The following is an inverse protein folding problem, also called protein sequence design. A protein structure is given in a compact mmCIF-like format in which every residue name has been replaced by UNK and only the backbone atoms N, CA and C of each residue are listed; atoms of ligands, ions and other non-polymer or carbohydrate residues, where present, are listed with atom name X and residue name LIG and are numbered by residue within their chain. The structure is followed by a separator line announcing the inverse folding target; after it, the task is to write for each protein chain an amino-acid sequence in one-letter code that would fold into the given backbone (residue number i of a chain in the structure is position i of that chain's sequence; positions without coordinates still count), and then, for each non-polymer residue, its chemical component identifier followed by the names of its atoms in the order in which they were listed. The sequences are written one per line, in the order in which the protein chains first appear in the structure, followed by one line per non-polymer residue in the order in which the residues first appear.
data_IF_969436430884
#
_entry.id   IF_969436430884
#
_cell.length_a   1.000
_cell.length_b   1.000
_cell.length_c   1.000
_cell.angle_alpha   90.00
_cell.angle_beta   90.00
_cell.angle_gamma   90.00
#
_symmetry.space_group_name_H-M   'P 1'
#
loop_
_entity.id
_entity.type
_entity.pdbx_description
1 polymer ?
#
# COMPACT_ATOMS: atom_id res chain seq x y z
N UNK A 1 11.97 12.49 -24.56
CA UNK A 1 11.53 10.75 -24.25
C UNK A 1 10.46 11.00 -25.03
N UNK A 2 10.51 9.92 -26.38
CA UNK A 2 9.20 9.02 -26.86
C UNK A 2 8.53 8.34 -25.93
N UNK A 3 7.05 8.43 -26.39
CA UNK A 3 6.27 8.15 -24.77
C UNK A 3 6.44 6.25 -24.63
N UNK A 4 7.90 5.75 -26.08
CA UNK A 4 8.13 4.39 -25.24
C UNK A 4 8.94 4.27 -24.50
N UNK A 5 9.92 4.70 -24.20
CA UNK A 5 11.24 4.80 -24.32
C UNK A 5 11.68 4.53 -22.68
N UNK A 6 11.92 3.27 -22.00
CA UNK A 6 11.97 2.89 -20.95
C UNK A 6 12.21 3.77 -19.62
N UNK A 7 11.94 3.88 -18.58
CA UNK A 7 12.09 4.92 -17.27
C UNK A 7 13.93 4.21 -17.15
N UNK A 8 14.41 5.18 -16.37
CA UNK A 8 16.02 4.67 -15.95
C UNK A 8 15.73 3.36 -14.75
N UNK A 9 14.94 3.50 -14.50
CA UNK A 9 14.57 2.54 -13.32
C UNK A 9 14.08 1.27 -13.82
N UNK A 10 13.23 1.59 -14.84
CA UNK A 10 12.77 0.01 -16.27
C UNK A 10 13.90 -0.39 -16.53
N UNK A 11 14.52 0.63 -17.38
CA UNK A 11 15.61 -0.21 -18.50
C UNK A 11 17.21 -0.76 -17.12
N UNK A 12 17.12 -0.37 -16.03
CA UNK A 12 17.83 -1.16 -14.37
C UNK A 12 17.80 -2.48 -14.32
N UNK A 13 16.23 -2.27 -14.46
CA UNK A 13 15.67 -3.80 -13.55
C UNK A 13 15.83 -4.45 -14.37
N UNK A 14 15.39 -4.23 -16.03
CA UNK A 14 15.73 -4.68 -16.84
C UNK A 14 16.82 -5.90 -17.32
N UNK A 15 17.96 -5.09 -16.98
CA UNK A 15 19.04 -5.53 -17.45
C UNK A 15 19.17 -6.31 -15.92
N UNK A 16 19.16 -6.56 -14.83
CA UNK A 16 19.15 -7.21 -13.63
C UNK A 16 18.67 -8.46 -13.61
N UNK A 17 17.35 -8.08 -14.00
CA UNK A 17 16.56 -9.39 -14.40
C UNK A 17 16.87 -10.42 -16.11
N UNK A 18 18.04 -9.84 -16.21
CA UNK A 18 18.19 -10.81 -17.07
C UNK A 18 19.39 -12.06 -16.75
N UNK A 19 20.36 -11.16 -15.49
CA UNK A 19 21.32 -11.30 -15.39
C UNK A 19 21.07 -12.61 -14.13
N UNK A 20 20.18 -12.24 -13.06
CA UNK A 20 19.78 -12.94 -12.10
C UNK A 20 17.93 -12.99 -11.42
N UNK A 21 17.91 -13.73 -10.61
CA UNK A 21 16.41 -13.61 -9.98
C UNK A 21 16.40 -12.48 -9.38
N UNK A 22 15.78 -11.60 -9.01
CA UNK A 22 15.18 -10.79 -8.04
C UNK A 22 14.28 -11.17 -6.56
N UNK A 23 14.58 -10.35 -5.92
CA UNK A 23 13.61 -10.64 -4.49
C UNK A 23 13.05 -9.92 -3.98
N UNK A 24 11.82 -9.74 -4.08
CA UNK A 24 10.89 -9.64 -3.68
C UNK A 24 10.94 -9.51 -1.77
N UNK A 25 10.27 -8.95 -1.37
CA UNK A 25 9.95 -9.10 0.34
C UNK A 25 8.95 -9.99 0.99
N UNK A 26 8.87 -10.00 2.13
CA UNK A 26 7.64 -10.91 2.60
C UNK A 26 6.46 -10.24 3.40
N UNK A 27 5.76 -10.59 4.07
CA UNK A 27 4.66 -10.33 4.68
C UNK A 27 4.58 -9.25 5.77
N UNK A 28 4.41 -7.72 5.23
CA UNK A 28 4.31 -6.71 6.07
C UNK A 28 3.53 -7.19 7.60
N UNK A 29 2.14 -7.18 7.13
CA UNK A 29 1.62 -7.71 8.16
C UNK A 29 1.61 -9.17 9.70
N UNK A 30 2.50 -9.97 8.74
CA UNK A 30 3.16 -11.20 9.73
C UNK A 30 4.01 -10.05 10.76
N UNK A 31 4.94 -9.79 10.65
CA UNK A 31 5.87 -9.18 10.96
C UNK A 31 5.82 -8.10 12.05
N UNK A 32 4.79 -6.80 12.15
CA UNK A 32 3.78 -6.06 12.31
C UNK A 32 3.23 -6.77 14.09
N UNK A 33 2.68 -8.51 13.35
CA UNK A 33 1.88 -9.19 14.62
C UNK A 33 2.94 -9.37 15.47
N UNK A 34 4.00 -9.28 15.50
CA UNK A 34 5.12 -9.91 16.08
C UNK A 34 5.68 -8.69 17.57
N UNK A 35 5.03 -7.16 16.62
CA UNK A 35 4.67 -5.95 17.82
C UNK A 35 4.11 -6.45 19.22
N UNK A 36 2.89 -7.00 18.53
CA UNK A 36 2.07 -7.13 19.72
C UNK A 36 0.84 -5.91 19.86
N UNK A 37 0.94 -5.05 19.19
CA UNK A 37 0.41 -4.01 19.07
C UNK A 37 -0.96 -3.58 19.08
N UNK A 38 -0.86 -2.63 20.32
CA UNK A 38 -2.73 -2.43 21.13
C UNK A 38 -3.67 -1.17 20.30
N UNK A 39 -4.73 -1.08 20.27
CA UNK A 39 -5.67 0.03 20.20
C UNK A 39 -4.87 1.36 20.38
N UNK A 40 -4.05 1.10 21.24
CA UNK A 40 -3.65 2.80 21.67
C UNK A 40 -2.74 3.20 20.84
N UNK A 41 -1.53 1.95 20.17
CA UNK A 41 -0.41 2.01 19.26
C UNK A 41 -1.02 2.87 18.50
N UNK A 42 -2.33 1.68 17.43
CA UNK A 42 -2.19 2.44 16.22
C UNK A 42 -2.97 3.67 16.01
N UNK A 43 -3.65 3.82 17.04
CA UNK A 43 -4.19 5.49 17.06
C UNK A 43 -2.70 6.71 17.06
N UNK A 44 -1.86 6.13 18.00
CA UNK A 44 -0.78 7.06 18.24
C UNK A 44 -1.20 8.12 19.36
N UNK A 45 -0.82 9.04 19.20
CA UNK A 45 -1.11 10.60 19.72
C UNK A 45 -2.28 11.27 19.26
N UNK A 46 -1.95 11.53 17.57
CA UNK A 46 -2.75 12.06 16.81
C UNK A 46 -4.33 11.25 17.11
N UNK A 47 -4.47 10.45 16.85
CA UNK A 47 -6.08 9.98 16.97
C UNK A 47 -6.38 9.01 18.55
N UNK A 48 -6.60 9.39 19.19
CA UNK A 48 -6.51 9.12 20.61
C UNK A 48 -8.05 9.45 20.81
N UNK A 49 -8.59 10.54 20.33
CA UNK A 49 -10.18 10.64 20.29
C UNK A 49 -10.78 10.74 19.19
N UNK A 50 -10.33 10.12 18.01
CA UNK A 50 -10.60 10.23 16.79
C UNK A 50 -11.73 8.83 17.02
N UNK A 51 -13.50 9.10 16.66
CA UNK A 51 -14.47 7.97 16.85
C UNK A 51 -15.23 8.22 15.50
N UNK A 52 -16.15 7.08 15.31
CA UNK A 52 -17.24 7.30 14.71
C UNK A 52 -17.91 7.88 14.80
N UNK A 53 -18.97 8.15 13.46
CA UNK A 53 -19.69 9.50 13.56
C UNK A 53 -20.96 8.75 15.10
N UNK A 54 -21.40 10.41 15.28
CA UNK A 54 -22.30 10.18 16.55
C UNK A 54 -23.66 8.87 15.87
N UNK A 55 -23.85 8.07 16.65
CA UNK A 55 -25.31 6.89 16.68
C UNK A 55 -24.26 5.92 16.17
N UNK A 56 -22.94 5.97 15.67
CA UNK A 56 -22.33 4.95 14.80
C UNK A 56 -22.01 3.56 16.36
N UNK A 57 -21.58 2.39 15.55
CA UNK A 57 -20.84 1.41 16.74
C UNK A 57 -19.37 2.47 17.14
N UNK A 58 -18.98 1.98 18.13
CA UNK A 58 -17.93 2.34 18.63
C UNK A 58 -16.64 1.59 17.72
N UNK A 59 -15.66 2.70 16.95
CA UNK A 59 -14.64 2.53 16.10
C UNK A 59 -13.42 2.01 16.65
N UNK A 60 -12.71 0.76 16.43
CA UNK A 60 -11.65 0.14 16.40
C UNK A 60 -11.08 0.45 15.13
N UNK A 61 -9.39 0.81 15.39
CA UNK A 61 -8.35 1.00 14.08
C UNK A 61 -7.50 0.11 14.45
N UNK A 62 -6.92 -0.82 15.46
CA UNK A 62 -6.31 -1.74 15.45
C UNK A 62 -6.70 -2.97 14.28
N UNK A 63 -5.94 -3.12 13.41
CA UNK A 63 -6.00 -4.06 12.13
C UNK A 63 -5.56 -2.95 10.99
N UNK A 64 -5.86 -1.84 11.75
CA UNK A 64 -5.56 -0.69 9.91
C UNK A 64 -4.06 -0.52 10.27
N UNK A 65 -3.34 -1.88 8.94
CA UNK A 65 -2.01 -1.99 9.21
C UNK A 65 -1.23 -0.13 8.57
N UNK A 66 -1.95 0.07 7.49
CA UNK A 66 -1.41 1.50 6.73
C UNK A 66 -1.32 2.46 7.75
N UNK A 67 -2.22 2.19 8.65
CA UNK A 67 -2.24 3.83 9.73
C UNK A 67 -0.62 4.22 10.34
N UNK A 68 -0.15 2.94 10.79
CA UNK A 68 1.20 2.57 11.61
C UNK A 68 2.13 3.35 10.72
N UNK A 69 2.02 3.85 9.59
CA UNK A 69 3.32 4.37 8.54
C UNK A 69 2.98 5.73 9.25
N UNK A 70 1.68 6.10 9.78
CA UNK A 70 1.93 7.52 10.52
C UNK A 70 2.18 7.59 12.40
N UNK A 71 1.61 6.84 12.71
CA UNK A 71 1.53 6.42 14.04
C UNK A 71 2.22 5.82 14.68
N UNK A 72 3.58 4.43 13.78
CA UNK A 72 4.16 4.00 14.06
C UNK A 72 5.80 3.72 13.25
N UNK A 73 6.07 5.10 12.79
CA UNK A 73 6.57 4.79 11.41
C UNK A 73 7.98 4.23 11.43
N UNK A 74 8.65 3.87 13.09
CA UNK A 74 9.98 3.53 13.14
C UNK A 74 9.87 2.20 12.85
N UNK A 75 8.63 1.07 13.43
CA UNK A 75 7.82 -0.31 13.38
C UNK A 75 8.02 -0.33 11.75
N UNK A 76 7.14 0.18 10.98
CA UNK A 76 7.46 0.09 9.55
C UNK A 76 8.78 0.35 8.60
N UNK A 77 9.28 1.34 9.13
CA UNK A 77 10.98 1.55 8.68
C UNK A 77 11.73 0.08 9.09
N UNK A 78 11.63 -0.09 10.53
CA UNK A 78 12.54 -1.51 11.37
C UNK A 78 12.00 -3.04 10.27
N UNK A 79 10.97 -2.87 9.96
CA UNK A 79 10.49 -3.85 9.16
C UNK A 79 10.83 -4.63 7.48
N UNK A 80 10.38 -3.30 7.11
CA UNK A 80 11.25 -3.21 5.41
C UNK A 80 13.21 -3.24 5.32
N UNK A 81 13.48 -2.94 6.69
CA UNK A 81 15.11 -2.67 6.78
C UNK A 81 15.49 -4.12 7.21
N UNK A 82 14.63 -4.93 8.06
CA UNK A 82 14.68 -6.68 8.19
C UNK A 82 14.68 -7.28 6.87
N UNK A 83 13.70 -7.00 5.63
CA UNK A 83 14.03 -7.74 4.87
C UNK A 83 15.00 -6.95 3.75
N UNK A 84 15.29 -6.08 3.74
CA UNK A 84 16.51 -5.76 3.07
C UNK A 84 17.86 -6.16 3.70
N UNK A 85 17.85 -6.24 5.02
CA UNK A 85 18.93 -7.31 5.53
C UNK A 85 19.29 -8.61 5.40
N UNK A 86 17.98 -9.27 5.27
CA UNK A 86 17.60 -10.79 4.67
C UNK A 86 17.51 -10.67 3.32
N UNK A 87 18.20 -9.68 2.57
CA UNK A 87 18.77 -9.85 1.22
C UNK A 87 17.75 -9.68 0.19
N UNK A 88 16.44 -8.75 0.49
CA UNK A 88 15.92 -8.12 -0.74
C UNK A 88 15.93 -7.01 -1.41
N UNK A 89 15.48 -7.45 -2.87
CA UNK A 89 16.01 -6.37 -3.77
C UNK A 89 14.71 -5.50 -4.01
N UNK A 90 13.38 -5.83 -3.78
CA UNK A 90 12.61 -5.25 -3.88
C UNK A 90 11.76 -4.94 -2.18
N UNK A 91 11.08 -3.99 -1.86
CA UNK A 91 10.74 -3.77 -0.97
C UNK A 91 9.28 -3.51 -1.29
N UNK A 92 7.72 -4.04 -0.43
CA UNK A 92 6.16 -3.08 -0.94
C UNK A 92 6.27 -2.35 0.48
N UNK A 93 5.85 -1.06 -0.35
CA UNK A 93 5.06 -0.25 0.77
C UNK A 93 4.18 -0.62 1.66
N UNK A 94 3.74 -0.10 2.54
CA UNK A 94 2.99 -0.62 3.33
C UNK A 94 1.58 0.40 3.42
N UNK A 95 0.73 -0.13 2.12
CA UNK A 95 -0.24 0.24 1.26
C UNK A 95 -1.23 -0.46 0.49
N UNK A 96 -1.53 -1.87 1.09
CA UNK A 96 -2.12 -2.85 0.28
C UNK A 96 -3.57 -2.29 1.06
N UNK A 97 -4.53 -1.62 1.88
CA UNK A 97 -5.59 -1.44 1.70
C UNK A 97 -5.53 0.26 2.04
N UNK A 98 -4.63 1.04 1.68
CA UNK A 98 -4.51 2.80 1.69
C UNK A 98 -5.24 3.36 0.78
N UNK A 99 -6.30 2.93 -0.03
CA UNK A 99 -7.33 3.60 -0.43
C UNK A 99 -8.54 4.60 0.09
N UNK A 100 -9.21 5.11 -0.68
CA UNK A 100 -10.55 5.62 -0.32
C UNK A 100 -11.57 4.46 0.00
N UNK A 101 -11.92 3.98 -0.67
CA UNK A 101 -12.60 2.66 -0.32
C UNK A 101 -12.15 1.46 0.37
N UNK A 102 -11.33 1.10 1.19
CA UNK A 102 -10.46 0.49 2.38
C UNK A 102 -10.47 1.31 3.36
N UNK A 103 -10.20 2.79 3.15
CA UNK A 103 -10.70 3.82 4.38
C UNK A 103 -11.44 4.00 5.38
N UNK A 104 -12.40 3.75 4.15
CA UNK A 104 -13.73 4.49 4.55
C UNK A 104 -14.57 3.05 5.59
N UNK A 105 -14.13 1.99 6.05
CA UNK A 105 -14.34 1.00 7.00
C UNK A 105 -13.80 1.65 7.76
N UNK A 106 -12.46 2.13 8.17
CA UNK A 106 -12.28 2.95 9.40
C UNK A 106 -12.49 4.14 9.74
N UNK A 107 -13.54 5.13 8.89
CA UNK A 107 -13.96 6.61 8.55
C UNK A 107 -12.44 7.45 8.58
N UNK A 108 -11.55 7.05 7.64
CA UNK A 108 -10.13 7.39 7.54
C UNK A 108 -9.72 7.78 6.22
N UNK A 109 -10.90 7.92 5.41
CA UNK A 109 -10.29 8.09 3.93
C UNK A 109 -9.72 9.56 3.54
N UNK A 110 -9.60 10.21 4.51
CA UNK A 110 -8.98 11.62 4.18
C UNK A 110 -7.56 11.38 4.25
N UNK A 111 -7.26 10.61 5.05
CA UNK A 111 -5.84 10.27 5.29
C UNK A 111 -4.97 9.67 4.27
N UNK A 112 -5.49 9.04 3.02
CA UNK A 112 -5.61 7.93 2.17
C UNK A 112 -4.04 8.81 1.21
N UNK A 113 -3.95 9.67 1.22
CA UNK A 113 -2.75 10.78 0.34
C UNK A 113 -1.67 10.15 1.67
N UNK A 114 -2.05 11.19 2.66
CA UNK A 114 -0.68 10.80 3.87
C UNK A 114 -0.08 9.45 3.69
N UNK A 115 -0.99 8.54 4.47
CA UNK A 115 -0.67 7.13 4.28
C UNK A 115 0.48 7.00 3.28
N UNK A 116 -0.29 7.16 1.98
CA UNK A 116 0.41 6.22 1.03
C UNK A 116 2.22 7.25 0.47
N UNK A 117 1.70 8.56 0.97
CA UNK A 117 3.74 9.30 0.88
C UNK A 117 4.67 8.62 2.01
N UNK A 118 3.80 8.47 3.17
CA UNK A 118 4.39 8.43 4.37
C UNK A 118 5.22 6.52 3.95
N UNK A 119 4.15 6.02 3.73
CA UNK A 119 4.73 4.65 3.72
C UNK A 119 5.75 3.98 2.67
N UNK A 120 5.68 5.54 1.50
CA UNK A 120 6.53 5.11 0.69
C UNK A 120 8.03 5.79 1.12
N UNK A 121 7.91 7.03 1.21
CA UNK A 121 8.42 7.95 1.93
C UNK A 121 9.87 6.47 2.77
N UNK A 122 9.11 6.28 3.57
CA UNK A 122 9.76 4.56 5.14
C UNK A 122 10.75 3.64 3.74
N UNK A 123 9.77 3.09 3.09
CA UNK A 123 10.33 2.32 2.28
C UNK A 123 11.51 2.89 1.35
N UNK A 124 11.62 4.18 0.61
CA UNK A 124 12.58 4.75 0.34
C UNK A 124 13.75 5.10 1.00
N UNK A 125 13.47 5.20 2.03
CA UNK A 125 14.83 6.21 2.94
C UNK A 125 14.91 4.61 3.64
N UNK A 126 14.26 3.22 3.42
CA UNK A 126 15.11 2.21 3.76
C UNK A 126 15.82 1.45 2.55
N UNK A 127 15.37 1.73 1.46
CA UNK A 127 16.48 1.05 0.53
C UNK A 127 17.48 2.24 0.46
N UNK A 128 17.38 3.39 0.50
CA UNK A 128 18.48 4.15 0.18
C UNK A 128 19.32 3.67 1.17
N UNK A 129 18.86 3.42 2.18
CA UNK A 129 20.45 3.04 3.39
C UNK A 129 21.15 1.63 3.04
N UNK A 130 20.39 1.04 2.23
CA UNK A 130 20.54 -0.62 2.31
C UNK A 130 20.74 -0.44 0.44
N UNK A 131 21.07 0.32 -0.44
CA UNK A 131 21.69 0.32 -1.39
C UNK A 131 22.88 0.62 -1.39
N UNK A 132 23.71 -0.55 -2.37
CA UNK A 132 24.71 -0.31 -2.88
C UNK A 132 24.89 0.52 -4.32
N UNK A 133 25.85 0.77 -5.49
CA UNK A 133 26.15 0.74 -6.67
C UNK A 133 26.08 -0.91 -7.02
N UNK A 134 26.40 -2.02 -6.44
CA UNK A 134 26.35 -3.35 -6.95
C UNK A 134 25.25 -4.30 -6.58
N UNK A 135 24.77 -3.46 -5.39
CA UNK A 135 23.38 -4.06 -5.28
C UNK A 135 22.55 -3.28 -4.96
N UNK A 136 21.43 -2.08 -6.16
CA UNK A 136 20.50 -1.34 -5.54
C UNK A 136 19.06 -1.72 -5.37
N UNK A 137 18.40 -1.02 -4.49
CA UNK A 137 16.98 -1.01 -3.65
C UNK A 137 15.94 -0.48 -4.62
N UNK A 138 14.55 -1.15 -4.82
CA UNK A 138 13.40 -0.64 -5.54
C UNK A 138 12.69 -0.90 -4.19
N UNK A 139 11.92 0.44 -4.31
CA UNK A 139 10.45 0.14 -4.12
C UNK A 139 9.21 0.05 -5.00
N UNK A 140 8.46 -1.18 -4.10
CA UNK A 140 7.24 -1.31 -4.94
C UNK A 140 5.89 -0.76 -4.32
N UNK A 141 5.70 0.36 -4.92
CA UNK A 141 4.09 0.97 -4.45
C UNK A 141 2.95 -0.01 -4.78
N UNK A 142 2.69 -0.80 -3.36
CA UNK A 142 1.47 -1.49 -3.58
C UNK A 142 0.57 -0.84 -3.74
N UNK A 143 -0.78 -2.01 -5.02
CA UNK A 143 -2.07 -1.18 -5.04
C UNK A 143 -2.35 -2.48 -4.34
N UNK A 144 -2.83 -2.76 -2.84
CA UNK A 144 -3.62 -3.67 -3.23
C UNK A 144 -5.67 -3.85 -3.38
N UNK A 145 -6.11 -4.88 -3.35
CA UNK A 145 -7.47 -4.86 -3.72
C UNK A 145 -8.35 -3.95 -2.76
N UNK A 146 -8.90 -3.39 -2.91
CA UNK A 146 -10.28 -2.97 -1.98
C UNK A 146 -11.59 -4.11 -1.42
N UNK A 147 -11.78 -3.74 -0.30
CA UNK A 147 -12.45 -4.58 0.46
C UNK A 147 -14.33 -5.17 -0.73
N UNK A 148 -14.53 -4.15 -1.55
CA UNK A 148 -15.56 -4.15 -2.15
C UNK A 148 -14.86 -4.56 -3.91
N UNK A 149 -16.20 -5.31 -4.66
CA UNK A 149 -15.95 -5.93 -5.38
C UNK A 149 -16.70 -5.41 -6.77
N UNK A 150 -16.47 -4.83 -7.90
CA UNK A 150 -16.99 -4.12 -9.13
C UNK A 150 -17.54 -5.48 -9.86
N UNK A 151 -17.05 -6.77 -10.37
CA UNK A 151 -17.80 -7.33 -11.11
C UNK A 151 -18.50 -8.82 -10.33
N UNK A 152 -18.38 -8.67 -9.08
CA UNK A 152 -19.38 -9.86 -8.04
C UNK A 152 -20.21 -8.93 -7.24
N UNK A 153 -21.70 -9.41 -7.02
CA UNK A 153 -22.90 -8.71 -6.24
C UNK A 153 -22.50 -9.25 -4.92
N UNK A 154 -23.18 -7.96 -4.27
CA UNK A 154 -23.01 -8.45 -2.32
C UNK A 154 -24.32 -8.78 -1.89
N UNK A 155 -24.94 -9.16 -2.88
CA UNK A 155 -27.09 -9.87 -2.52
C UNK A 155 -27.17 -10.73 -3.22
N UNK A 156 -26.81 -12.17 -2.97
CA UNK A 156 -26.97 -12.97 -3.63
C UNK A 156 -28.94 -12.96 -4.03
N UNK A 157 -29.34 -12.60 -4.29
CA UNK A 157 -31.26 -12.12 -4.76
C UNK A 157 -30.89 -11.16 -5.60
N UNK A 158 -30.14 -10.72 -5.66
CA UNK A 158 -29.92 -8.82 -6.88
C UNK A 158 -28.32 -9.15 -7.51
N UNK A 159 -28.29 -10.28 -8.50
CA UNK A 159 -26.73 -10.22 -9.63
C UNK A 159 -26.52 -8.99 -10.10
N UNK A 160 -27.78 -8.14 -9.86
CA UNK A 160 -27.14 -6.15 -10.30
C UNK A 160 -26.77 -5.28 -9.55
N UNK A 161 -26.64 -5.44 -8.61
CA UNK A 161 -26.31 -4.93 -7.23
C UNK A 161 -25.05 -4.70 -7.03
N UNK A 162 -24.28 -3.80 -6.60
CA UNK A 162 -22.94 -3.48 -6.67
C UNK A 162 -22.57 -2.37 -5.82
N UNK A 163 -21.60 -2.31 -4.63
CA UNK A 163 -21.32 -1.74 -3.67
C UNK A 163 -19.97 -0.89 -3.91
N UNK A 164 -19.69 -0.44 -4.91
CA UNK A 164 -18.84 -0.36 -5.69
C UNK A 164 -19.10 0.33 -7.59
N UNK A 165 -18.78 1.62 -7.77
CA UNK A 165 -18.68 1.85 -9.19
C UNK A 165 -17.13 1.66 -10.05
N UNK A 166 -17.06 1.16 -11.22
CA UNK A 166 -15.59 1.87 -11.66
C UNK A 166 -14.90 3.06 -11.68
N UNK A 167 -15.86 3.90 -11.42
CA UNK A 167 -15.33 5.25 -11.78
C UNK A 167 -14.71 5.86 -10.14
N UNK A 168 -14.98 4.95 -9.13
CA UNK A 168 -15.08 5.05 -7.87
C UNK A 168 -13.71 4.93 -7.56
N UNK A 169 -13.21 3.55 -8.04
CA UNK A 169 -12.31 2.71 -7.73
C UNK A 169 -11.10 3.43 -8.69
N UNK A 170 -11.07 3.80 -10.18
CA UNK A 170 -10.26 4.71 -10.94
C UNK A 170 -10.31 5.95 -10.69
N UNK A 171 -10.79 6.60 -9.37
CA UNK A 171 -10.76 7.50 -8.71
C UNK A 171 -9.91 7.26 -7.56
N UNK A 172 -9.93 5.83 -6.62
CA UNK A 172 -9.47 5.52 -5.51
C UNK A 172 -7.91 5.42 -5.63
N UNK A 173 -8.03 4.50 -7.10
CA UNK A 173 -6.63 4.22 -7.35
C UNK A 173 -5.15 4.83 -7.99
N UNK A 174 -6.40 6.17 -8.53
CA UNK A 174 -5.39 6.93 -9.16
C UNK A 174 -4.51 8.33 -8.02
N UNK A 175 -5.48 8.45 -7.19
CA UNK A 175 -5.40 9.23 -5.94
C UNK A 175 -3.89 8.24 -5.20
N UNK A 176 -4.28 6.95 -4.89
CA UNK A 176 -3.13 6.05 -4.09
C UNK A 176 -1.88 6.22 -4.93
N UNK A 177 -2.03 5.56 -6.29
CA UNK A 177 -0.91 6.18 -7.56
C UNK A 177 -0.58 7.28 -7.61
N UNK A 178 -0.83 8.60 -7.34
CA UNK A 178 -0.18 10.12 -7.17
C UNK A 178 0.75 9.82 -6.45
N UNK A 179 0.20 9.44 -4.65
CA UNK A 179 0.37 9.64 -3.24
C UNK A 179 1.87 8.75 -3.68
N UNK A 180 1.74 7.69 -4.00
CA UNK A 180 2.97 6.30 -3.98
C UNK A 180 4.13 6.84 -4.63
N UNK A 181 4.05 7.81 -6.31
CA UNK A 181 4.94 8.32 -7.06
C UNK A 181 5.65 9.50 -6.39
N UNK A 182 4.57 10.27 -5.93
CA UNK A 182 5.29 11.44 -5.15
C UNK A 182 6.28 10.95 -4.00
N UNK A 183 5.70 9.73 -2.80
CA UNK A 183 6.48 9.39 -2.07
C UNK A 183 7.96 8.84 -2.42
N UNK A 184 8.03 8.23 -3.78
CA UNK A 184 9.25 8.00 -4.18
C UNK A 184 9.36 6.66 -4.62
N UNK A 185 8.39 5.77 -4.42
CA UNK A 185 7.52 4.68 -5.29
C UNK A 185 8.73 4.27 -6.61
N UNK A 186 9.68 3.27 -7.03
CA UNK A 186 9.84 2.89 -8.18
C UNK A 186 9.24 1.82 -9.09
N UNK A 187 8.53 1.37 -8.47
CA UNK A 187 7.58 0.20 -9.58
C UNK A 187 5.96 0.53 -8.61
N UNK A 188 5.09 0.69 -9.52
CA UNK A 188 3.96 0.24 -8.97
C UNK A 188 3.13 -1.17 -9.79
N UNK A 189 2.63 -1.58 -8.47
CA UNK A 189 2.12 -3.27 -8.28
C UNK A 189 0.93 -3.48 -8.12
N UNK A 190 0.21 -3.37 -8.88
CA UNK A 190 -1.00 -3.91 -8.66
C UNK A 190 -1.07 -5.31 -7.84
N UNK A 191 -1.38 -5.89 -6.93
CA UNK A 191 -1.12 -7.18 -6.05
C UNK A 191 -2.54 -7.88 -5.62
N UNK A 192 -2.26 -9.30 -5.40
CA UNK A 192 -3.63 -9.83 -4.77
C UNK A 192 -4.88 -9.43 -5.59
N UNK A 193 -4.84 -9.55 -6.62
CA UNK A 193 -6.29 -9.27 -7.33
C UNK A 193 -6.91 -10.50 -7.50
N UNK A 194 -7.85 -10.41 -6.74
CA UNK A 194 -9.07 -11.21 -6.78
C UNK A 194 -10.52 -10.67 -7.49
N UNK A 195 -10.45 -9.85 -7.96
CA UNK A 195 -11.64 -9.04 -8.96
C UNK A 195 -10.95 -8.47 -10.40
N UNK A 196 -11.05 -9.05 -11.69
CA UNK A 196 -10.48 -8.38 -12.69
C UNK A 196 -10.93 -7.10 -12.92
N UNK A 197 -12.13 -6.78 -12.65
CA UNK A 197 -12.60 -5.46 -12.80
C UNK A 197 -12.03 -4.02 -12.05
N UNK A 198 -11.61 -4.98 -10.69
CA UNK A 198 -11.10 -3.83 -10.22
C UNK A 198 -9.49 -3.40 -10.38
N UNK A 199 -8.84 -4.26 -10.75
CA UNK A 199 -7.44 -4.37 -11.36
C UNK A 199 -7.38 -3.79 -13.13
N UNK A 200 -8.28 -3.67 -13.75
CA UNK A 200 -8.80 -3.35 -14.81
C UNK A 200 -8.75 -1.24 -14.08
N UNK A 201 -9.45 -1.31 -13.21
CA UNK A 201 -9.71 0.52 -12.61
C UNK A 201 -8.40 0.59 -12.28
N UNK A 202 -7.43 0.15 -11.52
CA UNK A 202 -5.87 0.38 -11.46
C UNK A 202 -5.35 0.98 -12.63
N UNK A 203 -5.58 -0.11 -13.50
CA UNK A 203 -4.56 0.18 -15.08
C UNK A 203 -5.50 1.43 -15.70
N UNK A 204 -6.78 2.00 -15.61
CA UNK A 204 -7.06 2.68 -16.48
C UNK A 204 -6.55 4.23 -16.71
#
# INVERSE_FOLDING_TARGET
MSQNDPSPIEAQLRTMLKERILILDGAMGTMIQQYKLTEADYRGERFVDFKAPAGERELFVKGNNELLSLTQPHIIQEVHEKYLEAGADVIETNTFGATTVAQDDYHMAGLVYEMNVASARLAKAACKKYSTPDKPRFVAGTLGPTPKTASISPDVNDPAARNVTFDQLVAAYLDQARALVEGGADILMVETIFDTLNCKAALF
#
